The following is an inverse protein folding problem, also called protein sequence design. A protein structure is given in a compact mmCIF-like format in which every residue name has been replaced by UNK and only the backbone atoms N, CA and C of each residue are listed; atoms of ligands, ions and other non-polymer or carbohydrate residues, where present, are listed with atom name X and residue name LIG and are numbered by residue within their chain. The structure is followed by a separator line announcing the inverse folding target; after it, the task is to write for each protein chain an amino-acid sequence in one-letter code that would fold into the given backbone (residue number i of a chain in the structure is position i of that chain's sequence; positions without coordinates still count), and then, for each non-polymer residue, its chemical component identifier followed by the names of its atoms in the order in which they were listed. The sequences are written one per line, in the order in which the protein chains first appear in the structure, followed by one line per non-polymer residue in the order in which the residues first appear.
data_IF_565485054003
#
_entry.id   IF_565485054003
#
_cell.length_a   1.000
_cell.length_b   1.000
_cell.length_c   1.000
_cell.angle_alpha   90.00
_cell.angle_beta   90.00
_cell.angle_gamma   90.00
#
_symmetry.space_group_name_H-M   'P 1'
#
loop_
_entity.id
_entity.type
_entity.pdbx_description
1 polymer ?
#
# COMPACT_ATOMS: atom_id res chain seq x y z
N UNK A 1 2.57 -17.71 5.36
CA UNK A 1 1.74 -17.43 4.62
C UNK A 1 2.41 -16.06 4.56
N UNK A 2 2.92 -14.67 3.63
CA UNK A 2 3.60 -13.68 3.64
C UNK A 2 2.35 -12.73 4.08
N UNK A 3 2.04 -12.02 4.40
CA UNK A 3 0.59 -11.07 4.74
C UNK A 3 1.41 -9.91 3.43
N UNK A 4 0.60 -9.36 3.02
CA UNK A 4 0.79 -8.03 2.23
C UNK A 4 0.54 -6.70 2.96
N UNK A 5 1.07 -5.76 2.26
CA UNK A 5 1.66 -4.46 2.48
C UNK A 5 0.98 -3.73 1.49
N UNK A 6 0.66 -2.28 1.68
CA UNK A 6 -0.06 -1.32 1.00
C UNK A 6 0.89 -0.24 0.69
N UNK A 7 1.37 0.32 -0.54
CA UNK A 7 2.17 1.09 -0.72
C UNK A 7 1.88 2.02 -1.63
N UNK A 8 1.76 3.74 -1.28
CA UNK A 8 1.04 4.45 -1.42
C UNK A 8 2.32 5.69 -1.50
N UNK A 9 2.59 6.34 -3.13
CA UNK A 9 3.51 7.47 -2.97
C UNK A 9 2.42 9.00 -1.92
N UNK A 10 3.46 9.49 -1.74
CA UNK A 10 2.34 10.54 -0.71
C UNK A 10 1.89 11.83 -1.65
N UNK A 11 2.06 12.06 -2.92
CA UNK A 11 1.30 12.86 -4.09
C UNK A 11 -0.39 12.09 -4.11
N UNK A 12 -0.08 10.92 -4.68
CA UNK A 12 -1.05 10.21 -3.97
C UNK A 12 -2.23 10.29 -3.46
N UNK A 13 -1.87 10.36 -1.88
CA UNK A 13 -2.73 10.40 -0.91
C UNK A 13 -3.33 11.55 -0.82
N UNK A 14 -1.73 12.94 -0.88
CA UNK A 14 -2.73 13.80 -1.19
C UNK A 14 -4.05 14.29 -2.09
N UNK A 15 -3.90 13.58 -3.23
CA UNK A 15 -4.40 13.64 -4.44
C UNK A 15 -6.14 12.88 -4.01
N UNK A 16 -6.24 12.05 -3.62
CA UNK A 16 -7.52 11.22 -2.94
C UNK A 16 -8.14 12.17 -1.44
N UNK A 17 -7.24 12.32 -0.57
CA UNK A 17 -7.39 13.58 0.73
C UNK A 17 -8.08 14.66 -0.13
N UNK A 18 -7.40 15.28 -0.74
CA UNK A 18 -8.18 16.65 -1.58
C UNK A 18 -9.59 15.90 -2.20
N UNK A 19 -9.96 15.23 -2.74
CA UNK A 19 -10.77 14.46 -3.46
C UNK A 19 -12.21 14.29 -2.39
N UNK A 20 -12.02 13.79 -1.43
CA UNK A 20 -12.76 13.11 -0.20
C UNK A 20 -13.02 14.36 0.48
N UNK A 21 -12.78 15.44 1.16
CA UNK A 21 -12.86 16.79 1.40
C UNK A 21 -14.55 17.25 1.79
N UNK A 22 -15.09 17.00 0.14
CA UNK A 22 -16.36 17.42 0.18
C UNK A 22 -17.28 16.31 -0.69
N UNK A 23 -16.68 15.67 -0.76
CA UNK A 23 -17.48 14.30 -1.00
C UNK A 23 -18.73 13.97 -0.48
N UNK A 24 -19.73 13.88 -0.46
CA UNK A 24 -20.92 13.24 0.44
C UNK A 24 -20.63 11.66 0.47
N UNK A 25 -20.01 11.05 -0.48
CA UNK A 25 -19.70 9.56 -0.36
C UNK A 25 -18.93 9.28 1.01
N UNK A 26 -17.97 10.58 1.04
CA UNK A 26 -17.08 9.70 2.22
C UNK A 26 -17.27 10.44 3.76
N UNK A 27 -19.14 11.09 4.02
CA UNK A 27 -18.94 11.71 4.67
C UNK A 27 -19.09 10.69 5.99
N UNK A 28 -18.27 11.02 7.10
CA UNK A 28 -18.50 10.39 8.49
C UNK A 28 -18.09 8.73 7.91
N UNK A 29 -17.14 8.13 7.63
CA UNK A 29 -16.61 6.91 6.55
C UNK A 29 -15.21 7.24 6.84
N UNK A 30 -14.30 6.15 7.19
CA UNK A 30 -12.74 5.97 6.79
C UNK A 30 -12.61 6.01 5.47
N UNK A 31 -11.78 6.27 4.87
CA UNK A 31 -11.50 6.44 3.61
C UNK A 31 -10.06 5.31 3.33
N UNK A 32 -10.19 4.43 3.10
CA UNK A 32 -9.15 3.04 2.74
C UNK A 32 -8.05 3.52 1.38
N UNK A 33 -7.22 3.38 1.33
CA UNK A 33 -6.00 3.43 0.03
C UNK A 33 -5.64 2.64 0.16
N UNK A 34 -6.23 1.27 -0.74
CA UNK A 34 -5.41 0.18 -1.35
C UNK A 34 -5.11 -0.08 -2.73
N UNK A 35 -4.58 0.65 -3.52
CA UNK A 35 -4.47 0.60 -4.52
C UNK A 35 -3.70 -1.02 -5.18
N UNK A 36 -4.79 -1.52 -6.10
CA UNK A 36 -4.56 -3.28 -6.15
C UNK A 36 -2.82 -3.20 -6.87
N UNK A 37 -2.72 -2.43 -7.60
CA UNK A 37 -1.29 -2.41 -8.02
C UNK A 37 -0.23 -2.57 -6.91
N UNK A 38 -0.37 -1.74 -6.08
CA UNK A 38 0.65 -1.38 -4.41
C UNK A 38 -0.06 -2.26 -3.40
N UNK A 39 -0.63 -3.39 -3.58
CA UNK A 39 -0.50 -4.75 -1.92
C UNK A 39 0.33 -5.44 -2.40
N UNK A 40 1.52 -5.37 -1.63
CA UNK A 40 2.74 -6.73 -2.32
C UNK A 40 2.80 -7.29 -0.72
N UNK A 41 3.52 -8.24 -1.05
CA UNK A 41 4.26 -8.71 -0.10
C UNK A 41 5.64 -8.47 0.00
N UNK A 42 6.48 -8.75 0.88
CA UNK A 42 7.60 -7.89 1.02
C UNK A 42 8.67 -8.89 0.13
N UNK A 43 8.40 -10.33 -0.17
CA UNK A 43 8.68 -11.12 -1.37
C UNK A 43 8.98 -10.43 -2.57
N UNK A 44 7.36 -9.89 -2.89
CA UNK A 44 7.22 -9.05 -4.29
C UNK A 44 8.09 -8.04 -4.90
N UNK A 45 7.85 -7.47 -3.35
CA UNK A 45 8.70 -5.93 -3.12
C UNK A 45 10.42 -6.36 -3.73
N UNK A 46 10.64 -7.04 -2.78
CA UNK A 46 12.00 -7.38 -3.33
C UNK A 46 12.46 -8.26 -4.55
N UNK A 47 11.76 -9.07 -5.18
CA UNK A 47 11.83 -9.41 -6.77
C UNK A 47 11.57 -8.84 -7.63
N UNK A 48 10.81 -7.57 -7.11
CA UNK A 48 10.63 -6.78 -8.28
C UNK A 48 11.54 -5.42 -8.45
N UNK A 49 12.26 -5.57 -7.31
CA UNK A 49 13.17 -4.53 -7.49
C UNK A 49 14.75 -5.03 -7.75
N UNK A 50 14.88 -6.11 -7.48
CA UNK A 50 16.12 -7.54 -8.09
C UNK A 50 16.26 -7.86 -9.20
N UNK A 51 14.76 -7.97 -10.08
CA UNK A 51 14.58 -7.91 -11.41
C UNK A 51 15.01 -6.44 -12.72
N UNK A 52 14.51 -5.40 -11.56
CA UNK A 52 14.91 -4.02 -11.76
C UNK A 52 16.53 -3.21 -12.04
N UNK A 53 16.94 -4.02 -10.94
CA UNK A 53 18.72 -3.65 -10.62
C UNK A 53 19.63 -4.63 -11.39
N UNK A 54 19.34 -5.81 -12.31
CA UNK A 54 19.57 -6.86 -12.69
C UNK A 54 20.50 -8.22 -11.63
N UNK A 55 20.31 -8.06 -10.37
CA UNK A 55 20.88 -8.45 -9.07
C UNK A 55 20.33 -9.50 -7.94
N UNK A 56 20.62 -10.09 -7.66
CA UNK A 56 19.57 -11.04 -6.85
C UNK A 56 20.76 -10.23 -4.95
N UNK A 57 19.84 -10.02 -4.12
CA UNK A 57 20.47 -9.33 -3.01
C UNK A 57 20.36 -10.86 -1.74
N UNK A 58 21.01 -10.59 -1.22
CA UNK A 58 21.42 -11.24 0.16
C UNK A 58 20.23 -11.03 1.30
N UNK A 59 19.30 -11.58 1.13
CA UNK A 59 18.25 -11.69 1.87
C UNK A 59 18.04 -12.51 3.22
N UNK A 60 18.31 -11.50 4.23
CA UNK A 60 18.35 -11.54 5.86
C UNK A 60 16.87 -12.08 6.53
N UNK A 61 16.60 -12.46 7.16
CA UNK A 61 15.55 -12.98 8.11
C UNK A 61 15.61 -12.03 9.47
N UNK A 62 14.68 -11.60 9.91
CA UNK A 62 15.35 -11.22 11.21
C UNK A 62 13.81 -11.58 11.90
N UNK A 63 14.29 -11.85 13.24
CA UNK A 63 13.39 -12.52 14.30
C UNK A 63 12.12 -11.27 14.60
N UNK A 64 11.27 -11.58 15.50
CA UNK A 64 9.74 -10.71 15.70
C UNK A 64 10.33 -10.15 16.84
N UNK A 65 11.97 -9.40 16.78
CA UNK A 65 12.01 -7.91 18.30
C UNK A 65 12.46 -6.58 17.63
N UNK A 66 11.26 -6.06 15.99
CA UNK A 66 11.40 -5.33 15.93
C UNK A 66 10.76 -4.51 16.22
N UNK A 67 10.22 -3.08 15.83
CA UNK A 67 9.52 -1.81 16.39
C UNK A 67 8.16 -2.14 16.35
N UNK A 68 7.69 -2.05 17.29
CA UNK A 68 5.89 -2.16 17.22
C UNK A 68 5.29 -2.13 15.69
N UNK A 69 5.73 -1.41 15.31
CA UNK A 69 4.84 -0.58 13.73
C UNK A 69 5.42 -1.59 12.61
N UNK A 70 6.90 -1.73 12.87
CA UNK A 70 7.34 -2.84 11.71
C UNK A 70 6.61 -4.12 12.02
N UNK A 71 6.64 -4.32 12.96
CA UNK A 71 5.41 -6.06 13.44
C UNK A 71 4.24 -5.73 12.91
N UNK A 72 3.40 -4.48 13.39
CA UNK A 72 2.19 -4.66 12.66
C UNK A 72 2.02 -4.58 11.27
N UNK A 73 2.83 -3.93 10.74
CA UNK A 73 2.77 -3.85 8.85
C UNK A 73 3.61 -5.15 8.36
N UNK A 74 4.69 -5.48 8.61
CA UNK A 74 5.24 -6.42 7.99
C UNK A 74 5.10 -7.69 8.56
N UNK A 75 4.77 -8.18 9.43
CA UNK A 75 4.21 -9.09 10.13
C UNK A 75 3.12 -9.61 10.32
N UNK A 76 2.28 -8.44 10.81
CA UNK A 76 0.75 -8.67 11.19
C UNK A 76 -0.18 -8.51 9.58
N UNK A 77 0.57 -7.91 9.01
CA UNK A 77 -0.23 -7.15 7.42
C UNK A 77 -1.77 -6.44 8.00
N UNK A 78 -1.65 -5.83 9.02
CA UNK A 78 -2.60 -5.20 9.73
C UNK A 78 -3.29 -4.11 8.84
N UNK A 79 -2.42 -3.38 7.57
CA UNK A 79 -2.91 -2.32 6.73
C UNK A 79 -3.92 -3.19 5.93
N UNK A 80 -3.89 -4.44 5.06
CA UNK A 80 -4.63 -4.97 4.55
C UNK A 80 -5.39 -6.35 4.89
N UNK A 81 -4.97 -6.77 5.81
CA UNK A 81 -5.69 -8.14 6.66
C UNK A 81 -7.10 -8.25 7.05
N UNK A 82 -7.81 -7.09 6.70
CA UNK A 82 -9.35 -6.99 6.82
C UNK A 82 -9.99 -6.30 5.60
N UNK A 83 -11.18 -6.92 5.54
CA UNK A 83 -11.99 -6.49 4.24
C UNK A 83 -12.98 -5.66 5.02
N UNK A 84 -12.96 -4.03 4.26
CA UNK A 84 -13.20 -3.01 4.51
C UNK A 84 -15.10 -3.36 4.43
N UNK A 85 -15.48 -2.44 5.51
CA UNK A 85 -17.17 -2.55 5.94
C UNK A 85 -17.50 -1.82 5.38
N UNK A 86 -18.70 -1.53 4.35
CA UNK A 86 -18.92 -0.60 3.39
C UNK A 86 -19.93 0.61 4.36
N UNK A 87 -20.61 -0.03 5.43
CA UNK A 87 -21.09 0.87 6.51
C UNK A 87 -20.38 1.71 7.62
N UNK A 88 -19.20 1.68 6.90
CA UNK A 88 -18.20 2.48 7.85
C UNK A 88 -17.15 3.08 7.09
N UNK A 89 -16.64 1.95 6.15
CA UNK A 89 -15.46 1.96 5.34
C UNK A 89 -15.75 2.09 3.87
N UNK A 90 -14.89 3.08 2.92
CA UNK A 90 -15.31 3.26 1.51
C UNK A 90 -13.29 3.34 1.16
N UNK A 91 -13.06 2.48 -0.17
CA UNK A 91 -12.01 2.38 -0.72
C UNK A 91 -11.68 3.51 -2.07
N UNK A 92 -10.45 3.97 -1.66
CA UNK A 92 -10.22 5.49 -2.70
C UNK A 92 -10.60 5.50 -4.07
N UNK A 93 -9.42 4.29 -4.67
CA UNK A 93 -9.53 3.42 -6.23
C UNK A 93 -10.91 3.55 -6.54
N UNK A 94 -11.37 2.77 -5.87
CA UNK A 94 -13.04 2.75 -6.38
C UNK A 94 -13.80 3.98 -6.56
N UNK A 95 -13.81 4.89 -5.22
CA UNK A 95 -14.61 6.38 -5.50
C UNK A 95 -14.08 6.75 -5.92
N UNK A 96 -12.48 6.68 -6.74
CA UNK A 96 -11.77 7.93 -7.74
C UNK A 96 -11.40 6.93 -8.59
N UNK A 97 -11.74 6.33 -9.59
CA UNK A 97 -11.21 5.62 -10.46
C UNK A 97 -10.52 6.52 -11.78
N UNK A 98 -10.47 8.03 -11.48
CA UNK A 98 -10.04 8.64 -12.54
C UNK A 98 -8.95 9.03 -11.94
N UNK A 99 -8.34 8.97 -10.81
CA UNK A 99 -7.34 9.31 -10.20
C UNK A 99 -5.62 8.20 -10.75
N UNK A 100 -5.40 8.52 -11.64
CA UNK A 100 -4.21 7.43 -11.76
C UNK A 100 -3.07 7.70 -10.70
N UNK A 101 -3.04 6.58 -10.14
CA UNK A 101 -1.98 6.22 -8.63
C UNK A 101 -0.87 5.80 -9.64
N UNK A 102 0.43 6.20 -8.45
CA UNK A 102 1.59 5.78 -8.81
C UNK A 102 1.75 4.06 -8.49
N UNK A 103 2.22 3.50 -9.46
CA UNK A 103 2.47 1.99 -8.99
C UNK A 103 3.90 1.97 -8.10
N UNK A 104 4.31 1.09 -7.75
CA UNK A 104 4.87 0.37 -6.84
C UNK A 104 6.20 0.58 -7.73
N UNK A 105 6.41 -0.23 -9.21
CA UNK A 105 6.87 -0.40 -10.32
C UNK A 105 7.39 0.38 -10.84
N UNK A 106 6.32 2.00 -11.21
CA UNK A 106 6.94 3.27 -10.99
C UNK A 106 7.68 3.67 -10.42
N UNK A 107 7.40 3.35 -8.86
CA UNK A 107 8.27 4.27 -8.04
C UNK A 107 9.57 3.96 -8.21
N UNK A 108 9.51 2.95 -8.28
CA UNK A 108 11.40 1.86 -7.95
C UNK A 108 11.92 2.41 -9.48
N UNK A 109 11.52 2.87 -10.65
CA UNK A 109 11.93 3.17 -11.89
C UNK A 109 12.56 4.93 -11.09
N UNK A 110 12.33 5.61 -10.70
CA UNK A 110 12.76 6.57 -10.43
C UNK A 110 13.79 6.66 -9.12
N UNK A 111 14.20 5.77 -8.62
CA UNK A 111 15.31 4.99 -7.60
C UNK A 111 16.56 4.52 -8.36
N UNK A 112 16.59 3.98 -9.57
CA UNK A 112 17.35 3.14 -10.03
C UNK A 112 17.71 3.82 -11.48
#
# INVERSE_FOLDING_TARGET
MEMQKVFVVEEDIAAYTVRAVDDPRTLNKILYMRPPANILSHNELISMWERKVGRTFHVVRIPEVLLSLALSIFVRGDQANFEIEPSFGVEATELYPDLRYTTVDEYLDRLL
#
